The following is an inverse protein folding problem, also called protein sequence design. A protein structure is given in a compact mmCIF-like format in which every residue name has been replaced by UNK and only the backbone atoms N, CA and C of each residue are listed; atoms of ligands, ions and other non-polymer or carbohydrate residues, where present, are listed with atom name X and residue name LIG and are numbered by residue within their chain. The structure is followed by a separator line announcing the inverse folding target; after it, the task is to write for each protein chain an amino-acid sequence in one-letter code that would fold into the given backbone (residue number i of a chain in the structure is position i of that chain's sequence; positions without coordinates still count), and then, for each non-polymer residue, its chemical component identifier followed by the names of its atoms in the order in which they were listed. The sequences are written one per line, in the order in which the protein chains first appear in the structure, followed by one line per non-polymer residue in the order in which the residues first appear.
data_IF_385097052455
#
_entry.id   IF_385097052455
#
_cell.length_a   1.000
_cell.length_b   1.000
_cell.length_c   1.000
_cell.angle_alpha   90.00
_cell.angle_beta   90.00
_cell.angle_gamma   90.00
#
_symmetry.space_group_name_H-M   'P 1'
#
loop_
_entity.id
_entity.type
_entity.pdbx_description
1 polymer ?
#
# COMPACT_ATOMS: atom_id res chain seq x y z
N UNK A 1 22.66 -4.02 17.59
CA UNK A 1 21.03 -3.54 17.45
C UNK A 1 21.14 -3.98 16.15
N UNK A 2 20.32 -4.91 15.66
CA UNK A 2 19.22 -4.55 14.47
C UNK A 2 18.23 -3.94 14.20
N UNK A 3 18.75 -3.09 12.79
CA UNK A 3 17.56 -2.12 12.89
C UNK A 3 16.58 -2.23 11.74
N UNK A 4 15.82 -2.31 11.57
CA UNK A 4 14.88 -2.95 10.59
C UNK A 4 15.30 -2.30 8.86
N UNK A 5 16.09 -1.76 8.62
CA UNK A 5 16.89 -1.13 7.27
C UNK A 5 17.95 -2.45 6.95
N UNK A 6 18.06 -3.30 8.33
CA UNK A 6 19.19 -4.22 7.41
C UNK A 6 18.84 -5.40 7.03
N UNK A 7 17.20 -5.52 6.85
CA UNK A 7 16.68 -6.54 5.83
C UNK A 7 15.91 -5.68 4.79
N UNK A 8 16.04 -4.93 4.52
CA UNK A 8 15.35 -4.45 3.21
C UNK A 8 16.46 -4.32 2.06
N UNK A 9 15.37 -4.36 1.03
CA UNK A 9 16.44 -4.47 -0.01
C UNK A 9 16.66 -3.10 -1.23
N UNK A 10 17.33 -2.84 -1.71
CA UNK A 10 18.11 -1.33 -2.25
C UNK A 10 16.34 -0.66 -2.54
N UNK A 11 15.65 -1.62 -3.37
CA UNK A 11 14.60 -0.76 -4.14
C UNK A 11 13.23 -0.75 -2.68
N UNK A 12 13.40 -0.86 -1.86
CA UNK A 12 12.45 -0.91 -0.46
C UNK A 12 13.01 0.38 0.39
N UNK A 13 14.50 0.76 0.54
CA UNK A 13 15.53 1.57 1.03
C UNK A 13 14.78 2.84 0.39
N UNK A 14 14.77 2.48 -1.36
CA UNK A 14 14.40 3.90 -2.07
C UNK A 14 12.96 5.10 -1.42
N UNK A 15 12.05 3.75 -1.44
CA UNK A 15 10.60 3.94 -0.81
C UNK A 15 10.86 4.46 0.69
N UNK A 16 11.74 3.67 1.25
CA UNK A 16 11.57 4.27 2.59
C UNK A 16 12.13 5.68 3.00
N UNK A 17 13.12 5.90 2.30
CA UNK A 17 13.78 7.33 2.28
C UNK A 17 12.63 8.33 1.25
N UNK A 18 11.98 8.28 0.52
CA UNK A 18 11.04 8.91 0.28
C UNK A 18 9.60 8.87 1.18
N UNK A 19 9.33 8.05 2.18
CA UNK A 19 8.50 8.86 2.63
C UNK A 19 8.98 8.96 3.92
N UNK A 20 10.26 8.85 4.24
CA UNK A 20 11.11 9.97 5.34
C UNK A 20 11.24 11.42 4.84
N UNK A 21 11.33 11.90 3.60
CA UNK A 21 11.11 13.03 2.97
C UNK A 21 9.66 13.57 3.31
N UNK A 22 8.49 12.78 2.75
CA UNK A 22 7.54 13.11 3.25
C UNK A 22 6.74 13.75 4.41
N UNK A 23 7.81 12.83 5.26
CA UNK A 23 7.24 13.05 6.53
C UNK A 23 5.70 11.64 6.98
N UNK A 24 5.49 10.75 6.31
CA UNK A 24 4.96 9.64 6.79
C UNK A 24 5.02 8.92 7.83
N UNK A 25 4.29 8.42 8.77
CA UNK A 25 5.38 6.96 9.47
C UNK A 25 4.41 5.95 8.34
N UNK A 26 5.77 5.22 9.04
CA UNK A 26 5.27 3.98 8.36
C UNK A 26 5.23 2.47 8.93
N UNK A 27 4.87 1.28 8.94
CA UNK A 27 5.33 0.10 9.65
C UNK A 27 5.97 -0.67 8.62
N UNK A 28 7.29 -1.48 8.60
CA UNK A 28 7.88 -2.38 7.72
C UNK A 28 7.19 -3.69 7.92
N UNK A 29 6.21 -4.58 6.81
CA UNK A 29 5.78 -5.78 6.52
C UNK A 29 4.79 -6.06 7.94
N UNK A 30 3.76 -4.92 7.98
CA UNK A 30 2.70 -5.50 8.61
C UNK A 30 1.90 -6.38 8.22
N UNK A 31 1.82 -7.42 8.79
CA UNK A 31 0.69 -8.43 8.88
C UNK A 31 -1.07 -8.15 8.25
N UNK A 32 -1.28 -8.43 7.20
CA UNK A 32 -2.64 -7.99 7.17
C UNK A 32 -3.65 -9.27 6.48
N UNK A 33 -4.63 -10.19 7.32
CA UNK A 33 -5.37 -11.02 7.11
C UNK A 33 -6.67 -10.28 6.06
N UNK A 34 -6.30 -11.33 5.39
CA UNK A 34 -7.18 -10.92 3.73
C UNK A 34 -8.17 -12.53 3.14
N UNK A 35 -9.12 -12.43 2.73
CA UNK A 35 -10.01 -13.19 2.00
C UNK A 35 -9.84 -13.57 0.68
N UNK A 36 -8.94 -14.76 0.31
CA UNK A 36 -8.66 -14.98 -1.12
C UNK A 36 -10.13 -14.92 -1.93
N UNK A 37 -10.60 -15.23 -3.23
CA UNK A 37 -11.55 -15.57 -3.95
C UNK A 37 -12.62 -16.46 -3.86
N UNK A 38 -11.95 -17.92 -3.12
CA UNK A 38 -12.46 -18.97 -2.37
C UNK A 38 -12.71 -18.97 -0.81
N UNK A 39 -12.52 -17.51 -0.88
CA UNK A 39 -13.03 -17.12 0.53
C UNK A 39 -11.97 -17.77 1.48
N UNK A 40 -10.87 -18.29 1.26
CA UNK A 40 -9.99 -18.81 2.33
C UNK A 40 -9.34 -17.78 2.76
N UNK A 41 -8.89 -17.79 4.32
CA UNK A 41 -7.97 -16.70 4.88
C UNK A 41 -6.73 -16.88 4.43
N UNK A 42 -6.13 -15.97 4.03
CA UNK A 42 -4.71 -15.43 4.04
C UNK A 42 -4.18 -14.26 4.57
N UNK A 43 -3.03 -14.47 4.91
CA UNK A 43 -2.02 -13.68 5.67
C UNK A 43 -1.21 -13.16 4.81
N UNK A 44 -1.07 -11.84 4.32
CA UNK A 44 0.00 -11.06 3.48
C UNK A 44 1.24 -9.99 4.49
N UNK A 45 2.37 -9.62 4.30
CA UNK A 45 2.96 -8.35 4.35
C UNK A 45 3.82 -8.07 3.65
N UNK A 46 2.77 -7.04 3.22
CA UNK A 46 3.16 -5.63 2.44
C UNK A 46 4.61 -5.11 2.81
N UNK A 47 5.47 -4.26 2.27
CA UNK A 47 6.72 -4.17 2.90
C UNK A 47 6.43 -2.87 3.83
N UNK A 48 5.26 -1.83 3.00
CA UNK A 48 5.35 -1.28 4.12
C UNK A 48 3.27 -0.99 4.69
N UNK A 49 3.37 -0.44 5.89
CA UNK A 49 2.10 -0.10 6.16
C UNK A 49 2.21 1.57 6.41
N UNK A 50 1.57 2.44 5.98
CA UNK A 50 0.84 3.75 6.89
C UNK A 50 -0.36 3.76 7.44
N UNK A 51 -0.05 3.98 8.95
CA UNK A 51 -1.39 3.67 9.79
C UNK A 51 -2.32 4.94 10.10
N UNK A 52 -1.39 5.88 10.04
CA UNK A 52 -2.45 7.35 9.50
C UNK A 52 -2.96 7.66 8.70
N UNK A 53 -2.52 7.01 7.24
CA UNK A 53 -3.75 6.89 6.10
C UNK A 53 -4.04 5.72 6.03
N UNK A 54 -4.33 4.27 6.61
CA UNK A 54 -4.75 3.17 6.57
C UNK A 54 -4.23 2.44 5.11
N UNK A 55 -3.41 2.64 4.17
CA UNK A 55 -2.45 2.37 3.21
C UNK A 55 -1.08 1.35 3.02
N UNK A 56 -1.53 0.31 2.73
CA UNK A 56 -0.29 -0.64 2.36
C UNK A 56 0.77 0.10 0.41
N UNK A 57 2.08 -0.23 0.73
CA UNK A 57 2.65 -0.61 -0.32
C UNK A 57 3.50 -1.51 -0.80
N UNK A 58 3.25 -2.14 -1.53
CA UNK A 58 4.07 -3.36 -1.82
C UNK A 58 5.32 -2.85 -3.09
N UNK A 59 6.66 -3.18 -2.56
CA UNK A 59 7.49 -2.85 -3.35
C UNK A 59 7.90 -3.93 -4.55
N UNK A 60 7.78 -3.77 -5.75
CA UNK A 60 7.96 -4.62 -6.85
C UNK A 60 9.33 -5.11 -7.54
N UNK A 61 9.81 -6.18 -7.32
CA UNK A 61 11.22 -6.67 -7.49
C UNK A 61 11.69 -6.39 -9.10
N UNK A 62 10.56 -7.48 -9.27
CA UNK A 62 10.17 -7.67 -11.28
C UNK A 62 8.80 -7.41 -11.50
N UNK A 63 8.22 -6.20 -12.14
CA UNK A 63 6.52 -6.08 -12.17
C UNK A 63 5.76 -6.68 -13.18
N UNK A 64 6.46 -8.30 -13.95
CA UNK A 64 6.51 -8.74 -14.71
C UNK A 64 6.07 -10.50 -14.52
N UNK A 65 5.82 -10.36 -12.67
CA UNK A 65 5.37 -11.40 -12.39
C UNK A 65 4.11 -11.48 -12.19
N UNK A 66 2.98 -12.52 -12.57
CA UNK A 66 1.62 -12.63 -12.76
C UNK A 66 1.00 -12.59 -11.23
N UNK A 67 1.93 -12.71 -10.35
CA UNK A 67 1.19 -12.56 -8.69
C UNK A 67 1.05 -11.47 -8.10
N UNK A 68 1.67 -10.32 -8.65
CA UNK A 68 1.14 -9.02 -8.52
C UNK A 68 -0.67 -8.21 -8.48
N UNK A 69 -0.76 -8.90 -9.60
CA UNK A 69 -2.14 -8.56 -10.23
C UNK A 69 -3.08 -9.43 -9.23
N UNK A 70 -2.69 -10.69 -9.11
CA UNK A 70 -3.71 -11.59 -8.05
C UNK A 70 -3.75 -11.25 -6.88
N UNK A 71 -2.62 -10.51 -6.34
CA UNK A 71 -2.62 -10.01 -5.08
C UNK A 71 -3.48 -8.90 -5.05
N UNK A 72 -3.07 -8.22 -6.33
CA UNK A 72 -4.46 -6.74 -6.20
C UNK A 72 -5.39 -6.72 -6.14
N UNK A 73 -6.13 -7.50 -6.67
CA UNK A 73 -7.19 -8.26 -6.97
C UNK A 73 -8.03 -8.71 -5.70
N UNK A 74 -7.23 -9.60 -4.84
CA UNK A 74 -7.19 -9.92 -3.43
C UNK A 74 -7.91 -8.53 -2.22
N UNK A 75 -6.66 -7.76 -2.22
CA UNK A 75 -6.65 -6.20 -1.49
C UNK A 75 -8.00 -5.72 -1.85
N UNK A 76 -8.36 -5.53 -3.20
CA UNK A 76 -9.65 -4.94 -3.73
C UNK A 76 -10.99 -5.44 -3.23
N UNK A 77 -10.66 -6.81 -3.24
CA UNK A 77 -11.73 -7.66 -2.93
C UNK A 77 -11.96 -7.25 -0.92
N UNK A 78 -11.45 -7.15 -0.58
CA UNK A 78 -11.16 -7.05 0.87
C UNK A 78 -11.39 -5.13 1.53
N UNK A 79 -11.67 -4.39 0.50
CA UNK A 79 -11.36 -3.32 0.59
C UNK A 79 -10.23 -2.54 1.15
N UNK A 80 -9.25 -3.41 0.99
CA UNK A 80 -8.26 -2.38 1.75
C UNK A 80 -7.31 -2.04 0.15
N UNK A 81 -6.68 -0.74 0.69
CA UNK A 81 -6.27 0.14 -0.28
C UNK A 81 -4.93 -0.38 -0.10
N UNK A 82 -4.39 -0.65 -1.04
CA UNK A 82 -2.37 -0.95 -1.38
C UNK A 82 -2.12 -0.84 -2.62
N UNK A 83 -1.06 -0.17 -3.09
CA UNK A 83 -0.20 0.43 -4.23
C UNK A 83 0.98 -0.44 -4.45
N UNK A 84 1.21 -1.64 -5.46
CA UNK A 84 2.16 -1.62 -6.18
C UNK A 84 3.33 -0.94 -6.76
N UNK A 85 4.18 -0.87 -6.51
CA UNK A 85 5.48 0.34 -7.28
C UNK A 85 6.54 -0.91 -7.56
N UNK A 86 7.05 -0.07 -8.47
CA UNK A 86 8.45 -0.56 -9.04
C UNK A 86 9.87 0.60 -9.08
N UNK A 87 10.35 0.97 -8.11
CA UNK A 87 11.39 1.99 -8.29
C UNK A 87 12.07 2.01 -9.22
N UNK A 88 12.33 0.99 -9.59
CA UNK A 88 14.05 0.34 -10.60
C UNK A 88 13.37 0.39 -12.20
N UNK A 89 11.70 0.33 -11.99
CA UNK A 89 11.18 -0.30 -13.65
C UNK A 89 10.32 0.96 -13.68
N UNK A 90 9.97 1.60 -12.94
CA UNK A 90 8.77 2.83 -13.22
C UNK A 90 9.61 4.12 -12.18
N UNK A 91 9.45 5.79 -13.29
CA UNK A 91 10.53 6.65 -12.98
C UNK A 91 9.31 7.70 -12.24
N UNK A 92 8.51 7.53 -12.03
CA UNK A 92 7.33 8.21 -11.56
C UNK A 92 6.37 7.56 -10.68
N UNK A 93 7.18 6.82 -9.76
CA UNK A 93 6.90 5.74 -8.70
C UNK A 93 6.43 6.81 -7.69
N UNK A 94 7.35 7.56 -7.31
CA UNK A 94 6.79 8.58 -6.40
C UNK A 94 5.40 9.24 -6.50
N UNK A 95 4.91 9.80 -7.67
CA UNK A 95 4.32 10.20 -7.83
C UNK A 95 2.97 9.77 -7.93
N UNK A 96 3.14 8.64 -7.96
CA UNK A 96 2.47 7.33 -7.71
C UNK A 96 1.56 6.59 -6.49
N UNK A 97 2.61 7.19 -5.74
CA UNK A 97 2.46 6.86 -4.31
C UNK A 97 1.22 7.76 -3.77
N UNK A 98 2.02 8.95 -4.23
CA UNK A 98 1.44 10.73 -3.90
C UNK A 98 -0.15 10.51 -4.13
N UNK A 99 -0.38 10.07 -5.91
CA UNK A 99 -1.66 10.19 -6.02
C UNK A 99 -2.64 9.05 -5.44
N UNK A 100 -1.98 7.83 -5.26
CA UNK A 100 -2.68 7.19 -5.09
C UNK A 100 -3.53 7.23 -3.29
N UNK A 101 -2.40 7.87 -2.74
CA UNK A 101 -2.95 8.36 -1.15
C UNK A 101 -4.11 9.64 -0.93
N UNK A 102 -3.81 10.77 -1.91
CA UNK A 102 -4.74 11.36 -2.17
C UNK A 102 -6.22 10.38 -2.57
N UNK A 103 -5.96 9.94 -3.97
CA UNK A 103 -7.19 9.10 -4.62
C UNK A 103 -7.81 8.26 -3.40
N UNK A 104 -7.28 7.53 -2.53
CA UNK A 104 -7.63 7.16 -1.67
C UNK A 104 -8.67 7.70 -0.51
N UNK A 105 -7.65 9.04 -0.46
CA UNK A 105 -8.80 10.17 1.23
C UNK A 105 -9.65 10.70 0.38
N UNK A 106 -9.84 10.92 -1.05
CA UNK A 106 -11.01 12.01 -2.32
C UNK A 106 -11.61 11.08 -2.12
N UNK A 107 -11.90 9.61 -2.40
CA UNK A 107 -12.92 9.07 -2.04
C UNK A 107 -13.73 8.15 -0.09
N UNK A 108 -12.58 8.30 0.41
CA UNK A 108 -13.10 8.24 1.63
C UNK A 108 -14.26 9.60 2.02
N UNK A 109 -13.33 11.03 1.96
CA UNK A 109 -13.94 11.91 1.78
C UNK A 109 -15.58 11.69 1.28
N UNK A 110 -15.65 11.84 0.37
CA UNK A 110 -16.79 11.69 -0.63
C UNK A 110 -17.94 10.78 0.09
N UNK A 111 -17.36 9.36 0.11
CA UNK A 111 -18.00 8.55 0.84
C UNK A 111 -18.64 8.96 2.28
N UNK A 112 -17.64 10.39 3.24
CA UNK A 112 -18.26 10.75 4.68
C UNK A 112 -20.09 11.61 4.03
N UNK A 113 -19.36 12.60 3.08
CA UNK A 113 -20.31 13.83 2.08
C UNK A 113 -21.45 12.93 2.08
N UNK A 114 -21.44 11.96 1.60
CA UNK A 114 -23.02 10.96 1.05
C UNK A 114 -23.41 10.72 2.84
N UNK A 115 -23.00 10.05 3.79
CA UNK A 115 -23.31 9.62 4.86
C UNK A 115 -23.71 10.96 5.03
N UNK A 116 -23.47 11.72 5.51
CA UNK A 116 -23.70 13.10 6.20
C UNK A 116 -25.05 13.74 5.30
N UNK A 117 -25.28 13.57 3.90
CA UNK A 117 -26.29 14.12 3.05
C UNK A 117 -27.60 13.08 3.40
N UNK A 118 -27.42 11.68 4.16
CA UNK A 118 -28.32 10.91 3.99
C UNK A 118 -29.21 10.46 5.44
N UNK A 119 -28.36 11.40 6.57
CA UNK A 119 -28.67 11.45 7.95
C UNK A 119 -29.20 12.43 8.46
N UNK A 120 -29.45 13.99 7.85
CA UNK A 120 -29.85 15.10 7.59
C UNK A 120 -30.21 15.23 6.10
#
# INVERSE_FOLDING_TARGET
MYQVYDDMSEAELLVCDYLKQMRVFWIYEQPVFLSDNANRPRIFAPDFYLPELGIYIEVMGNPHLSDYERRSLIYQKNNIPIIFIAPFHDRNWQMNIFDFIENVHQERYEKVKRIRANIF
#
